data_IF_209929755662
#
_entry.id   IF_209929755662
#
_cell.length_a   1.000
_cell.length_b   1.000
_cell.length_c   1.000
_cell.angle_alpha   90.00
_cell.angle_beta   90.00
_cell.angle_gamma   90.00
#
_symmetry.space_group_name_H-M   'P 1'
#
loop_
_entity.id
_entity.type
_entity.pdbx_description
1 polymer ?
#
# COMPACT_ATOMS: atom_id res chain seq x y z
N UNK A 1 11.19 -11.01 12.44
CA UNK A 1 10.47 -11.94 13.13
C UNK A 1 8.95 -11.38 13.21
N UNK A 2 7.81 -11.88 12.27
CA UNK A 2 6.72 -11.39 12.06
C UNK A 2 5.53 -10.66 13.20
N UNK A 3 5.22 -9.69 13.21
CA UNK A 3 4.95 -9.13 14.94
C UNK A 3 3.57 -10.11 15.00
N UNK A 4 3.59 -11.30 15.86
CA UNK A 4 2.25 -11.53 16.05
C UNK A 4 0.73 -10.84 16.84
N UNK A 5 1.33 -10.29 17.83
CA UNK A 5 0.77 -9.25 17.82
C UNK A 5 0.07 -7.44 17.53
N UNK A 6 0.63 -7.98 16.72
CA UNK A 6 0.29 -6.01 15.65
C UNK A 6 -0.33 -7.27 14.68
N UNK A 7 0.24 -8.56 13.96
CA UNK A 7 -1.45 -9.21 12.83
C UNK A 7 -2.75 -9.35 14.10
N UNK A 8 -2.33 -9.82 14.76
CA UNK A 8 -4.02 -10.05 15.66
C UNK A 8 -4.38 -8.34 16.20
N UNK A 9 -4.23 -7.47 16.37
CA UNK A 9 -4.32 -6.31 16.31
C UNK A 9 -5.36 -5.54 15.07
N UNK A 10 -4.92 -5.77 13.98
CA UNK A 10 -5.59 -5.87 12.04
C UNK A 10 -6.57 -7.13 12.51
N UNK A 11 -6.57 -8.15 13.01
CA UNK A 11 -7.83 -8.76 13.05
C UNK A 11 -8.87 -8.97 13.66
N UNK A 12 -8.59 -7.60 14.78
CA UNK A 12 -9.59 -7.29 15.58
C UNK A 12 -9.73 -5.94 15.11
N UNK A 13 -8.99 -5.57 14.00
CA UNK A 13 -10.43 -4.70 13.00
C UNK A 13 -9.62 -3.24 12.72
N UNK A 14 -9.69 -2.31 12.02
CA UNK A 14 -8.51 -0.76 11.27
C UNK A 14 -9.08 -0.22 12.41
N UNK A 15 -9.70 0.21 13.09
CA UNK A 15 -10.13 1.13 14.02
C UNK A 15 -8.95 0.62 15.42
N UNK A 16 -8.87 -0.53 15.60
CA UNK A 16 -7.73 -0.79 16.91
C UNK A 16 -6.47 -0.80 16.57
N UNK A 17 -6.30 -1.04 15.14
CA UNK A 17 -5.02 -1.18 14.10
C UNK A 17 -4.83 0.52 14.34
N UNK A 18 -5.37 1.20 14.11
CA UNK A 18 -5.08 3.16 13.24
C UNK A 18 -4.71 3.88 15.00
N UNK A 19 -5.78 3.34 16.23
CA UNK A 19 -5.55 3.54 17.67
C UNK A 19 -4.32 3.51 17.77
N UNK A 20 -3.43 2.36 17.80
CA UNK A 20 -2.08 1.93 18.24
C UNK A 20 -1.07 2.43 17.32
N UNK A 21 -1.09 2.88 16.46
CA UNK A 21 -0.83 3.08 15.11
C UNK A 21 -0.73 4.95 15.50
N UNK A 22 -1.61 5.74 16.00
CA UNK A 22 -1.62 7.38 16.57
C UNK A 22 -0.70 7.20 17.52
N UNK A 23 -0.61 6.66 18.76
CA UNK A 23 0.17 5.96 19.67
C UNK A 23 1.73 5.58 19.70
N UNK A 24 2.09 5.00 18.27
CA UNK A 24 3.22 4.78 17.65
C UNK A 24 3.41 4.84 16.41
N UNK A 25 3.52 6.02 15.82
CA UNK A 25 4.04 6.41 14.63
C UNK A 25 5.35 5.76 14.46
N UNK A 26 6.52 6.28 15.00
CA UNK A 26 7.95 5.80 14.69
C UNK A 26 7.92 4.26 14.80
N UNK A 27 7.37 3.53 15.63
CA UNK A 27 7.43 2.07 15.28
C UNK A 27 7.42 1.36 13.92
N UNK A 28 8.92 0.81 13.40
CA UNK A 28 8.55 -0.41 12.44
C UNK A 28 7.73 -1.47 12.75
N UNK A 29 6.53 -1.94 11.40
CA UNK A 29 6.13 -3.70 12.36
C UNK A 29 6.37 -4.14 11.26
N UNK A 30 7.05 -4.96 11.85
CA UNK A 30 6.58 -6.83 10.61
C UNK A 30 5.97 -7.21 10.42
N UNK A 31 5.23 -7.32 9.18
CA UNK A 31 3.94 -8.30 8.91
C UNK A 31 4.81 -8.88 7.49
N UNK A 32 5.70 -8.88 7.61
CA UNK A 32 6.18 -10.33 6.15
C UNK A 32 5.52 -11.12 6.03
N UNK A 33 5.41 -12.29 5.64
CA UNK A 33 4.65 -13.36 4.95
C UNK A 33 3.29 -13.81 6.07
N UNK A 34 2.89 -12.48 6.67
CA UNK A 34 1.34 -12.76 6.68
C UNK A 34 0.17 -12.66 6.11
N UNK A 35 -0.60 -13.68 6.55
CA UNK A 35 -1.75 -13.82 5.56
C UNK A 35 -2.97 -12.51 6.09
N UNK A 36 -2.72 -11.47 5.41
CA UNK A 36 -3.98 -10.42 4.87
C UNK A 36 -5.08 -10.62 3.79
N UNK A 37 -5.23 -11.44 3.58
CA UNK A 37 -6.37 -12.07 1.94
C UNK A 37 -7.89 -11.97 2.50
N UNK A 38 -8.24 -11.12 2.01
CA UNK A 38 -9.95 -10.64 1.86
C UNK A 38 -10.33 -9.41 2.92
N UNK A 39 -8.86 -9.14 4.06
CA UNK A 39 -9.42 -8.31 4.98
C UNK A 39 -10.15 -7.28 4.49
N UNK A 40 -11.06 -6.22 5.62
CA UNK A 40 -11.14 -5.11 5.31
C UNK A 40 -10.14 -4.17 5.90
N UNK A 41 -8.94 -3.47 5.54
CA UNK A 41 -8.04 -2.63 5.63
C UNK A 41 -8.75 -1.00 5.29
N UNK A 42 -9.58 -0.53 4.81
CA UNK A 42 -10.12 0.77 4.66
C UNK A 42 -9.40 1.78 5.46
N UNK A 43 -8.62 2.40 4.62
CA UNK A 43 -8.35 3.90 5.76
C UNK A 43 -7.04 3.34 7.05
N UNK A 44 -6.56 2.05 6.47
CA UNK A 44 -5.18 1.14 7.08
C UNK A 44 -4.43 2.45 7.65
N UNK A 45 -3.63 2.18 8.84
CA UNK A 45 -2.25 3.49 8.85
C UNK A 45 -1.54 2.15 8.61
N UNK A 46 -1.00 1.70 7.78
CA UNK A 46 0.14 1.00 6.94
C UNK A 46 1.26 1.28 6.64
N UNK A 47 1.59 2.67 7.62
CA UNK A 47 3.14 3.12 7.16
C UNK A 47 4.14 2.77 7.90
N UNK A 48 5.24 2.40 7.00
CA UNK A 48 6.53 1.98 7.30
C UNK A 48 6.26 0.55 7.74
N UNK A 49 5.58 -0.16 7.49
CA UNK A 49 5.20 -1.82 7.47
C UNK A 49 6.21 -2.28 6.59
N UNK A 50 6.65 -3.24 6.86
CA UNK A 50 7.09 -4.45 6.56
C UNK A 50 5.96 -5.79 6.08
N UNK A 51 5.65 -5.52 4.69
CA UNK A 51 4.81 -6.20 3.96
C UNK A 51 5.62 -7.19 3.08
N UNK A 52 7.14 -7.37 3.48
CA UNK A 52 7.51 -8.16 2.35
C UNK A 52 6.98 -10.08 2.01
N UNK A 53 6.76 -10.46 1.37
CA UNK A 53 6.07 -12.14 0.96
C UNK A 53 4.97 -11.52 1.76
N UNK A 54 4.22 -11.07 1.98
CA UNK A 54 2.23 -10.91 2.37
C UNK A 54 1.68 -11.65 1.61
N UNK A 55 0.67 -11.57 2.10
CA UNK A 55 -0.83 -12.13 1.16
C UNK A 55 -2.06 -11.12 1.69
N UNK A 56 -2.07 -9.98 0.78
CA UNK A 56 -2.76 -8.87 0.67
C UNK A 56 -4.16 -9.07 -0.98
N UNK A 57 -4.20 -10.24 -0.84
CA UNK A 57 -5.53 -10.93 -2.19
C UNK A 57 -7.01 -10.74 -1.72
N UNK A 58 -7.62 -10.01 -2.50
CA UNK A 58 -8.87 -9.89 -2.47
C UNK A 58 -9.40 -8.82 -0.89
N UNK A 59 -8.23 -7.90 -0.39
CA UNK A 59 -8.37 -7.06 0.50
C UNK A 59 -8.11 -5.56 0.06
N UNK A 60 -9.83 -5.13 1.28
CA UNK A 60 -9.99 -4.12 0.82
C UNK A 60 -8.69 -3.13 1.25
N UNK A 61 -8.12 -2.31 0.72
CA UNK A 61 -7.07 -1.17 0.97
C UNK A 61 -7.43 -0.02 0.52
N UNK A 62 -8.73 0.27 0.31
CA UNK A 62 -9.40 1.97 -0.32
C UNK A 62 -8.84 2.94 1.25
N UNK A 63 -8.09 4.08 0.49
CA UNK A 63 -8.20 4.78 1.29
C UNK A 63 -6.54 4.67 2.80
N UNK A 64 -5.97 3.20 2.52
CA UNK A 64 -4.92 2.82 3.53
C UNK A 64 -3.68 4.48 2.91
N UNK A 65 -3.45 4.40 4.20
CA UNK A 65 -1.38 4.41 4.11
C UNK A 65 -0.67 4.05 4.58
N UNK A 66 -0.45 3.24 2.63
CA UNK A 66 1.18 2.52 2.97
C UNK A 66 2.48 3.62 2.68
N UNK A 67 2.48 4.69 2.65
CA UNK A 67 3.35 5.37 2.78
C UNK A 67 4.43 4.97 3.50
N UNK A 68 5.98 4.50 3.04
CA UNK A 68 7.30 4.08 3.51
C UNK A 68 7.04 2.73 3.69
N UNK A 69 5.92 2.00 3.59
CA UNK A 69 5.64 0.21 3.67
C UNK A 69 6.80 -0.06 2.27
N UNK A 70 7.28 -1.55 2.91
CA UNK A 70 8.05 -2.28 2.16
C UNK A 70 6.98 -3.37 1.50
N UNK A 71 6.89 -3.37 0.17
CA UNK A 71 6.23 -3.90 -0.65
C UNK A 71 6.57 -5.26 -0.88
N UNK A 72 7.41 -5.69 -0.76
CA UNK A 72 8.53 -6.83 -1.86
C UNK A 72 8.01 -8.29 -1.65
N UNK A 73 7.72 -8.61 -2.79
CA UNK A 73 6.98 -9.75 -3.27
C UNK A 73 5.83 -10.09 -2.33
N UNK A 74 4.59 -8.98 -2.23
CA UNK A 74 3.58 -8.79 -2.05
C UNK A 74 2.23 -9.35 -3.12
N UNK A 75 1.97 -10.52 -2.42
CA UNK A 75 0.55 -10.90 -3.27
C UNK A 75 -0.56 -9.55 -2.74
N UNK A 76 -1.11 -8.69 -4.03
CA UNK A 76 -2.11 -7.92 -3.62
C UNK A 76 -3.25 -8.31 -4.74
N UNK A 77 -2.94 -9.19 -5.56
CA UNK A 77 -4.40 -9.62 -6.79
C UNK A 77 -5.37 -9.56 -6.13
N UNK A 78 -6.08 -8.87 -6.88
CA UNK A 78 -7.67 -8.45 -6.39
C UNK A 78 -8.18 -7.57 -5.29
N UNK A 79 -6.71 -6.68 -4.61
CA UNK A 79 -6.98 -5.80 -3.72
C UNK A 79 -7.79 -4.53 -4.76
N UNK A 80 -8.25 -3.86 -3.70
CA UNK A 80 -8.84 -2.55 -3.81
C UNK A 80 -8.08 -1.91 -3.39
N UNK A 81 -7.08 -0.89 -4.24
CA UNK A 81 -6.17 0.32 -3.54
C UNK A 81 -6.84 1.54 -3.79
N UNK A 82 -7.68 1.88 -4.08
CA UNK A 82 -8.75 3.04 -4.35
C UNK A 82 -8.62 4.00 -3.80
N UNK A 83 -7.68 5.41 -3.74
CA UNK A 83 -7.52 6.27 -3.18
C UNK A 83 -6.15 6.03 -1.99
N UNK A 84 -5.55 4.60 -1.62
CA UNK A 84 -4.34 4.26 -1.09
C UNK A 84 -3.41 5.35 -1.19
N UNK A 85 -2.09 5.75 -0.45
CA UNK A 85 -1.32 6.61 -0.65
C UNK A 85 -0.02 5.28 -0.09
N UNK A 86 0.68 5.76 -1.30
CA UNK A 86 1.81 4.77 -1.43
C UNK A 86 3.51 5.68 -1.62
N UNK A 87 3.22 6.89 -1.23
CA UNK A 87 4.48 7.71 -0.93
C UNK A 87 5.54 7.27 -0.51
N UNK A 88 6.81 7.05 -1.12
CA UNK A 88 8.23 6.70 -0.56
C UNK A 88 8.12 5.31 -0.12
N UNK A 89 7.63 4.33 -1.16
CA UNK A 89 7.67 3.16 -0.62
C UNK A 89 8.55 2.85 -1.64
N UNK A 90 9.86 1.63 -1.62
CA UNK A 90 10.85 1.12 -2.45
C UNK A 90 10.23 0.05 -2.78
N UNK A 91 9.21 0.63 -4.40
CA UNK A 91 8.44 0.12 -5.22
C UNK A 91 9.51 -0.86 -6.27
N UNK A 92 10.31 -1.73 -5.65
CA UNK A 92 11.28 -2.60 -6.74
C UNK A 92 10.80 -3.54 -7.26
N UNK A 93 9.78 -3.25 -7.99
CA UNK A 93 9.60 -4.54 -9.28
C UNK A 93 8.54 -5.28 -8.35
N UNK A 94 7.56 -5.28 -7.89
CA UNK A 94 6.39 -6.38 -7.93
C UNK A 94 6.29 -7.04 -8.83
N UNK A 95 6.33 -8.30 -8.81
CA UNK A 95 6.34 -9.15 -10.75
C UNK A 95 5.33 -8.54 -11.13
N UNK A 96 5.59 -8.63 -12.28
CA UNK A 96 4.93 -8.22 -13.57
C UNK A 96 3.79 -9.15 -14.21
N UNK A 97 3.51 -9.98 -13.41
CA UNK A 97 2.23 -10.81 -13.85
C UNK A 97 0.68 -10.45 -13.01
N UNK A 98 0.66 -9.46 -12.40
CA UNK A 98 -0.94 -9.62 -11.83
C UNK A 98 -1.26 -8.33 -10.79
N UNK A 99 -0.35 -7.16 -10.64
CA UNK A 99 -1.27 -6.12 -10.25
C UNK A 99 -2.08 -5.05 -11.06
N UNK A 100 -3.10 -4.80 -10.44
CA UNK A 100 -4.17 -4.24 -11.84
C UNK A 100 -3.63 -2.76 -11.09
N UNK A 101 -3.19 -2.20 -11.80
CA UNK A 101 -2.68 -0.75 -11.96
C UNK A 101 -3.62 0.34 -12.40
N UNK A 102 -4.90 -0.05 -12.30
CA UNK A 102 -6.02 1.21 -13.05
C UNK A 102 -6.15 1.83 -11.96
N UNK A 103 -5.95 1.88 -10.65
CA UNK A 103 -6.71 2.93 -10.02
C UNK A 103 -5.71 3.65 -9.09
N UNK A 104 -4.30 3.76 -9.13
CA UNK A 104 -3.34 4.08 -8.10
C UNK A 104 -3.58 5.80 -9.05
N UNK A 105 -4.22 6.60 -8.36
CA UNK A 105 -4.24 7.90 -8.34
C UNK A 105 -3.30 8.44 -8.02
N UNK A 106 -1.81 8.78 -8.58
CA UNK A 106 -0.92 9.43 -8.45
C UNK A 106 -1.24 10.61 -7.87
N UNK A 107 -1.89 11.24 -6.88
CA UNK A 107 -2.19 12.84 -6.31
C UNK A 107 -1.15 13.52 -6.70
N UNK A 108 -0.84 14.72 -7.35
CA UNK A 108 0.30 15.01 -8.05
C UNK A 108 1.34 15.56 -7.08
N UNK A 109 2.78 15.13 -7.42
CA UNK A 109 3.66 14.97 -6.56
C UNK A 109 4.65 16.20 -7.28
N UNK A 110 4.45 17.74 -6.23
CA UNK A 110 4.51 19.01 -7.16
C UNK A 110 6.16 18.93 -7.17
N UNK A 111 6.80 17.75 -6.91
CA UNK A 111 8.36 17.94 -7.55
C UNK A 111 8.61 16.60 -8.26
N UNK A 112 8.07 15.92 -9.15
CA UNK A 112 8.77 15.15 -10.25
C UNK A 112 8.97 16.14 -11.29
N UNK A 113 10.15 15.71 -11.71
CA UNK A 113 10.36 16.35 -13.21
C UNK A 113 9.58 15.66 -14.26
N UNK A 114 9.43 16.84 -15.11
CA UNK A 114 8.74 16.20 -16.32
C UNK A 114 8.87 15.20 -16.87
N UNK A 115 10.11 14.77 -16.90
CA UNK A 115 10.73 13.44 -17.31
C UNK A 115 10.69 11.96 -16.57
N UNK A 116 11.04 12.62 -15.68
CA UNK A 116 10.76 11.18 -14.88
C UNK A 116 8.82 10.69 -14.54
N UNK A 117 8.03 12.18 -14.85
CA UNK A 117 6.28 11.44 -14.84
C UNK A 117 6.24 10.80 -16.56
N UNK A 118 7.15 11.55 -17.36
CA UNK A 118 6.80 10.70 -18.49
C UNK A 118 7.63 9.30 -19.04
N UNK A 119 8.42 9.27 -18.64
CA UNK A 119 9.22 7.50 -17.77
C UNK A 119 8.48 6.83 -16.74
N UNK A 120 7.74 7.06 -16.13
CA UNK A 120 6.57 6.50 -15.46
C UNK A 120 5.31 6.12 -15.92
N UNK A 121 5.04 7.25 -17.04
CA UNK A 121 3.66 6.93 -17.56
C UNK A 121 4.14 5.62 -18.48
N UNK A 122 5.19 5.66 -19.77
CA UNK A 122 5.62 4.86 -20.51
C UNK A 122 5.80 3.48 -19.81
N UNK A 123 5.97 3.37 -18.43
CA UNK A 123 6.21 2.37 -17.97
C UNK A 123 4.91 1.94 -17.21
N UNK A 124 3.58 2.25 -17.39
CA UNK A 124 2.29 2.24 -16.61
C UNK A 124 2.08 2.53 -15.02
N UNK A 125 3.34 2.85 -15.10
CA UNK A 125 3.54 3.30 -13.32
C UNK A 125 2.40 4.02 -13.06
N UNK A 126 1.93 5.29 -13.52
CA UNK A 126 1.15 6.58 -13.50
C UNK A 126 0.12 6.41 -14.39
N UNK A 127 -1.22 7.00 -13.92
CA UNK A 127 -2.55 7.19 -14.79
C UNK A 127 -2.84 8.53 -14.27
N UNK A 128 -3.12 9.75 -15.48
CA UNK A 128 -3.33 11.17 -14.91
C UNK A 128 -5.28 10.24 -15.22
N UNK A 129 -6.19 10.99 -13.89
CA UNK A 129 -7.07 10.93 -14.24
C UNK A 129 -7.49 12.04 -15.03
N UNK A 130 -8.84 11.46 -16.01
CA UNK A 130 -9.13 12.28 -17.15
C UNK A 130 -9.00 13.70 -16.93
N UNK A 131 -8.35 15.00 -17.20
CA UNK A 131 -8.57 16.44 -16.80
C UNK A 131 -10.29 16.27 -17.49
N UNK A 132 -11.50 16.41 -16.39
CA UNK A 132 -12.59 17.29 -16.02
C UNK A 132 -12.26 18.06 -17.00
N UNK A 133 -13.79 18.47 -17.77
CA UNK A 133 -13.15 19.83 -18.86
C UNK A 133 -13.21 21.34 -18.17
#
# INVERSE_FOLDING_TARGET
MVNLVQLEQLHQGVASWNQWRDRHPEVSVDLSEADLSGLDLQQANLRSVDLTNANLSHANLSHADLSGAVLRQVDMSHADLSHAQVLNTPLNWADSRGTCFTQMRFTRLPKLSLHLETSLMARGAIALDPVEP
#
